data_IF_209589313971
#
_entry.id   IF_209589313971
#
_cell.length_a   1.000
_cell.length_b   1.000
_cell.length_c   1.000
_cell.angle_alpha   90.00
_cell.angle_beta   90.00
_cell.angle_gamma   90.00
#
_symmetry.space_group_name_H-M   'P 1'
#
loop_
_entity.id
_entity.type
_entity.pdbx_description
1 polymer ?
#
# COMPACT_ATOMS: atom_id res chain seq x y z
N UNK A 1 -25.66 10.10 7.06
CA UNK A 1 -25.22 10.95 7.86
C UNK A 1 -24.00 10.65 8.20
N UNK A 2 -23.01 11.14 6.97
CA UNK A 2 -21.56 10.72 7.10
C UNK A 2 -20.62 11.81 7.83
N UNK A 3 -20.48 10.74 9.21
CA UNK A 3 -19.38 11.58 10.11
C UNK A 3 -18.11 11.30 9.21
N UNK A 4 -17.76 12.52 8.74
CA UNK A 4 -16.36 12.72 8.23
C UNK A 4 -15.15 12.90 9.20
N UNK A 5 -14.67 12.19 9.57
CA UNK A 5 -13.37 12.46 10.78
C UNK A 5 -12.47 12.98 10.49
N UNK A 6 -12.25 14.30 10.24
CA UNK A 6 -11.23 15.48 10.09
C UNK A 6 -10.02 15.21 10.98
N UNK A 7 -9.11 14.23 10.67
CA UNK A 7 -7.86 13.58 11.31
C UNK A 7 -6.73 15.35 10.65
N UNK A 8 -6.19 16.18 11.52
CA UNK A 8 -5.27 17.03 11.46
C UNK A 8 -3.92 15.71 11.43
N UNK A 9 -2.89 15.65 11.32
CA UNK A 9 -1.63 15.15 10.91
C UNK A 9 -1.03 16.06 11.40
N UNK A 10 -0.79 16.31 12.80
CA UNK A 10 0.74 17.16 13.86
C UNK A 10 1.90 16.97 12.54
N UNK A 11 2.40 18.50 12.47
CA UNK A 11 3.49 18.93 11.81
C UNK A 11 5.00 18.92 12.06
N UNK A 12 4.73 17.63 13.16
CA UNK A 12 5.69 16.87 13.92
C UNK A 12 6.33 15.39 13.25
N UNK A 13 4.98 14.82 12.80
CA UNK A 13 4.79 13.69 12.34
C UNK A 13 5.45 13.44 10.52
N UNK A 14 5.31 14.52 10.19
CA UNK A 14 5.83 14.81 8.65
C UNK A 14 6.89 14.75 8.42
N UNK A 15 7.99 14.21 8.00
CA UNK A 15 9.74 14.61 7.86
C UNK A 15 9.57 15.98 7.28
N UNK A 16 10.20 16.83 7.78
CA UNK A 16 10.14 17.81 8.35
C UNK A 16 10.67 18.46 6.83
N UNK A 17 9.95 20.01 6.70
CA UNK A 17 10.42 21.08 5.57
C UNK A 17 9.82 20.27 4.37
N UNK A 18 8.57 20.39 3.76
CA UNK A 18 7.82 20.50 2.35
C UNK A 18 7.51 22.22 2.09
N UNK A 19 8.62 22.54 1.21
CA UNK A 19 8.83 23.62 1.14
C UNK A 19 8.46 23.52 -0.73
N UNK A 20 7.73 24.43 -1.06
CA UNK A 20 7.52 25.52 -2.75
C UNK A 20 7.65 26.69 -2.71
N UNK A 21 8.79 26.51 -3.00
CA UNK A 21 9.51 28.12 -3.08
C UNK A 21 9.80 28.70 -1.53
N UNK A 22 10.28 27.54 -0.93
CA UNK A 22 10.32 28.31 0.69
C UNK A 22 9.35 28.71 1.98
N UNK A 23 8.04 28.28 1.24
CA UNK A 23 6.83 28.11 2.46
C UNK A 23 6.42 26.87 2.49
N UNK A 24 6.12 26.70 4.36
CA UNK A 24 5.78 25.57 4.65
C UNK A 24 4.21 25.24 3.66
N UNK A 25 4.20 23.94 3.29
CA UNK A 25 2.49 23.52 2.94
C UNK A 25 2.01 22.51 3.87
N UNK A 26 1.29 23.54 4.15
CA UNK A 26 -0.13 22.97 4.87
C UNK A 26 -0.75 22.02 4.13
N UNK A 27 -0.89 20.82 4.70
CA UNK A 27 -1.85 19.59 4.19
C UNK A 27 -2.48 19.06 4.40
N UNK A 28 -4.03 19.11 4.89
CA UNK A 28 -5.00 18.57 4.73
C UNK A 28 -5.62 17.24 4.33
N UNK A 29 -5.78 16.36 5.39
CA UNK A 29 -6.05 14.89 4.73
C UNK A 29 -7.16 14.54 5.12
N UNK A 30 -8.09 14.15 4.03
CA UNK A 30 -9.69 13.77 4.93
C UNK A 30 -9.69 12.09 4.57
N UNK A 31 -9.78 11.32 5.21
CA UNK A 31 -10.51 9.99 5.39
C UNK A 31 -11.44 9.84 4.98
N UNK A 32 -11.94 8.97 3.96
CA UNK A 32 -13.60 8.80 3.66
C UNK A 32 -13.68 7.28 3.59
N UNK A 33 -14.39 7.09 4.55
CA UNK A 33 -15.23 5.84 4.61
C UNK A 33 -16.02 5.07 3.94
N UNK A 34 -15.63 4.13 3.08
CA UNK A 34 -16.69 2.91 2.40
C UNK A 34 -17.40 2.22 2.79
N UNK A 35 -18.29 1.30 2.01
CA UNK A 35 -18.57 -0.02 2.24
C UNK A 35 -16.78 -1.11 2.22
N UNK A 36 -17.54 -1.99 2.30
CA UNK A 36 -16.09 -3.22 2.66
C UNK A 36 -16.01 -3.87 0.66
N UNK A 37 -14.72 -3.17 -0.09
CA UNK A 37 -14.78 -3.42 -1.47
C UNK A 37 -14.43 -4.89 -1.49
N UNK A 38 -15.29 -5.23 -2.41
CA UNK A 38 -15.44 -7.25 -2.74
C UNK A 38 -15.59 -7.03 -4.60
N UNK A 39 -14.70 -8.28 -5.01
CA UNK A 39 -15.04 -8.60 -6.35
C UNK A 39 -16.12 -8.09 -7.07
N UNK A 40 -16.21 -7.68 -7.84
CA UNK A 40 -17.41 -6.76 -9.07
C UNK A 40 -17.78 -5.38 -8.02
N UNK A 41 -16.97 -4.84 -7.05
CA UNK A 41 -17.46 -3.53 -6.40
C UNK A 41 -17.10 -2.84 -7.61
N UNK A 42 -18.10 -1.62 -8.45
CA UNK A 42 -17.99 -0.65 -8.91
C UNK A 42 -17.03 0.61 -8.59
N UNK A 43 -15.67 0.66 -8.21
CA UNK A 43 -14.59 1.33 -7.77
C UNK A 43 -14.96 2.43 -8.07
N UNK A 44 -14.60 2.91 -9.20
CA UNK A 44 -15.08 4.02 -9.80
C UNK A 44 -16.17 4.75 -9.60
N UNK A 45 -17.83 4.16 -9.33
CA UNK A 45 -18.74 5.15 -8.90
C UNK A 45 -18.52 4.97 -7.54
N UNK A 46 -17.87 3.91 -6.62
CA UNK A 46 -17.97 4.17 -5.57
C UNK A 46 -17.68 5.49 -4.77
N UNK A 47 -16.33 5.59 -5.53
CA UNK A 47 -14.95 6.15 -5.14
C UNK A 47 -15.53 7.70 -5.58
N UNK A 48 -16.44 8.17 -6.57
CA UNK A 48 -17.06 9.38 -7.21
C UNK A 48 -18.13 9.73 -6.04
N UNK A 49 -19.18 8.87 -5.70
CA UNK A 49 -20.77 9.41 -4.72
C UNK A 49 -19.57 9.57 -3.36
N UNK A 50 -18.47 8.68 -2.74
CA UNK A 50 -18.45 8.49 -1.20
C UNK A 50 -17.34 10.11 -1.27
N UNK A 51 -16.94 10.81 -2.10
CA UNK A 51 -16.38 12.11 -2.20
C UNK A 51 -16.68 13.44 -2.92
N UNK A 52 -18.34 13.28 -3.15
CA UNK A 52 -19.08 13.93 -3.87
C UNK A 52 -19.24 15.32 -2.91
N UNK A 53 -19.86 14.95 -2.07
CA UNK A 53 -19.64 16.20 -0.70
C UNK A 53 -18.92 16.65 0.03
N UNK A 54 -17.63 16.51 -0.24
CA UNK A 54 -16.43 16.70 0.82
C UNK A 54 -15.38 17.48 -0.54
N UNK A 55 -15.15 16.82 -1.76
CA UNK A 55 -14.21 17.06 -2.96
C UNK A 55 -14.00 18.66 -3.08
N UNK A 56 -13.13 19.15 -3.39
CA UNK A 56 -13.06 20.80 -4.15
C UNK A 56 -11.94 20.86 -4.85
N UNK A 57 -11.84 21.11 -6.24
CA UNK A 57 -11.03 21.66 -7.15
C UNK A 57 -9.45 21.73 -6.62
N UNK A 58 -8.60 21.04 -7.18
CA UNK A 58 -7.52 21.02 -6.86
C UNK A 58 -7.15 20.51 -5.49
N UNK A 59 -7.55 19.11 -5.06
CA UNK A 59 -7.29 18.17 -4.27
C UNK A 59 -6.54 16.85 -4.91
N UNK A 60 -6.03 16.18 -4.10
CA UNK A 60 -5.88 15.02 -4.37
C UNK A 60 -6.38 13.82 -4.08
N UNK A 61 -7.19 12.92 -4.87
CA UNK A 61 -7.65 11.89 -4.83
C UNK A 61 -7.08 11.15 -4.73
N UNK A 62 -7.01 10.45 -3.37
CA UNK A 62 -5.86 8.98 -3.07
C UNK A 62 -6.51 7.83 -3.08
N UNK A 63 -6.37 6.72 -3.90
CA UNK A 63 -6.83 5.67 -3.96
C UNK A 63 -5.93 4.38 -3.56
N UNK A 64 -6.61 3.05 -2.77
CA UNK A 64 -5.37 2.43 -2.04
C UNK A 64 -5.42 1.45 -3.75
N UNK A 65 -4.36 0.86 -4.11
CA UNK A 65 -4.33 -0.10 -5.03
C UNK A 65 -4.73 -1.29 -4.78
N UNK A 66 -4.47 -1.95 -3.72
CA UNK A 66 -5.35 -3.10 -3.04
C UNK A 66 -6.70 -3.22 -3.30
N UNK A 67 -7.19 -1.99 -2.92
CA UNK A 67 -9.11 -2.30 -3.00
C UNK A 67 -9.20 -1.87 -4.16
N UNK A 68 -8.73 -1.25 -5.57
CA UNK A 68 -8.98 -1.56 -6.82
C UNK A 68 -8.69 -2.65 -7.07
N UNK A 69 -7.19 -3.63 -6.83
CA UNK A 69 -7.75 -4.80 -7.27
C UNK A 69 -8.54 -6.01 -6.34
N UNK A 70 -8.94 -5.84 -5.40
CA UNK A 70 -9.68 -6.34 -4.81
C UNK A 70 -11.26 -6.44 -5.63
N UNK A 71 -11.20 -5.15 -5.67
CA UNK A 71 -12.97 -4.87 -6.86
C UNK A 71 -12.51 -5.56 -8.02
N UNK A 72 -11.49 -5.63 -8.95
CA UNK A 72 -11.44 -6.15 -10.06
C UNK A 72 -11.29 -7.37 -9.84
N UNK A 73 -11.29 -8.06 -8.65
CA UNK A 73 -11.34 -9.64 -8.61
C UNK A 73 -10.02 -10.01 -8.98
N UNK A 74 -8.66 -9.37 -9.16
CA UNK A 74 -7.66 -9.39 -9.44
C UNK A 74 -6.69 -10.59 -7.85
N UNK A 75 -6.91 -11.75 -7.93
CA UNK A 75 -6.83 -12.32 -6.78
C UNK A 75 -6.86 -13.84 -7.00
N UNK A 76 -5.92 -14.64 -6.19
CA UNK A 76 -5.98 -15.92 -6.12
C UNK A 76 -5.89 -16.39 -4.99
N UNK A 77 -6.43 -17.63 -5.16
CA UNK A 77 -6.98 -18.70 -3.99
C UNK A 77 -5.47 -19.69 -3.63
N UNK A 78 -5.14 -18.77 -2.47
CA UNK A 78 -3.88 -19.87 -2.40
C UNK A 78 -4.15 -21.57 -2.02
N UNK A 79 -5.03 -21.60 -1.45
CA UNK A 79 -5.49 -22.99 -1.13
C UNK A 79 -5.76 -24.28 -1.99
N UNK A 80 -5.41 -23.58 -3.01
CA UNK A 80 -5.79 -24.01 -4.35
C UNK A 80 -4.02 -24.13 -5.09
N UNK A 81 -3.22 -23.85 -4.77
CA UNK A 81 -1.55 -23.66 -5.33
C UNK A 81 -1.06 -24.81 -4.06
N UNK A 82 -0.41 -25.70 -5.11
CA UNK A 82 0.69 -26.72 -4.84
C UNK A 82 2.26 -26.28 -4.96
N UNK A 83 2.69 -26.26 -3.67
CA UNK A 83 4.05 -25.59 -3.59
C UNK A 83 5.44 -26.40 -4.34
N UNK A 84 5.98 -26.09 -5.48
CA UNK A 84 7.13 -26.75 -5.28
C UNK A 84 8.36 -26.45 -4.41
N UNK A 85 9.23 -27.49 -5.12
CA UNK A 85 10.33 -27.48 -3.84
C UNK A 85 10.79 -26.32 -3.74
N UNK A 86 11.18 -25.28 -4.57
CA UNK A 86 11.55 -24.19 -4.55
C UNK A 86 10.74 -23.12 -3.54
N UNK A 87 9.47 -23.36 -3.33
CA UNK A 87 8.82 -22.70 -2.89
C UNK A 87 9.16 -22.98 -1.48
N UNK A 88 8.39 -24.60 -1.28
CA UNK A 88 9.12 -25.33 0.00
C UNK A 88 10.30 -25.03 1.27
N UNK A 89 11.28 -24.81 0.05
CA UNK A 89 12.64 -24.39 0.79
C UNK A 89 12.55 -22.73 1.26
N UNK A 90 11.99 -21.73 0.25
CA UNK A 90 11.84 -20.72 1.11
C UNK A 90 11.21 -20.48 2.03
N UNK A 91 9.56 -21.10 2.07
CA UNK A 91 9.26 -21.00 3.34
C UNK A 91 10.06 -21.96 4.39
N UNK A 92 10.46 -22.71 4.39
CA UNK A 92 10.77 -23.14 5.71
C UNK A 92 12.39 -23.51 6.63
N UNK A 93 13.40 -22.62 5.33
CA UNK A 93 14.61 -22.69 5.34
C UNK A 93 15.30 -20.81 5.65
N UNK A 94 14.54 -20.34 3.83
CA UNK A 94 14.98 -18.88 4.13
C UNK A 94 14.23 -18.18 4.67
N UNK A 95 12.91 -18.30 4.64
CA UNK A 95 12.28 -17.25 6.18
C UNK A 95 12.86 -17.95 7.63
N UNK A 96 12.57 -19.00 7.98
CA UNK A 96 12.78 -19.38 9.63
C UNK A 96 14.20 -18.86 9.68
N UNK A 97 15.04 -19.30 8.97
CA UNK A 97 16.48 -19.08 9.09
C UNK A 97 17.03 -17.87 9.00
N UNK A 98 17.18 -18.01 7.80
CA UNK A 98 17.75 -16.66 7.29
C UNK A 98 17.26 -15.34 7.35
N UNK A 99 16.17 -14.93 7.03
CA UNK A 99 14.97 -13.71 7.49
C UNK A 99 15.25 -14.17 9.15
N UNK A 100 14.53 -15.10 9.61
CA UNK A 100 14.15 -15.45 11.45
C UNK A 100 15.56 -14.64 12.06
N UNK A 101 16.70 -14.76 11.15
CA UNK A 101 17.71 -14.79 11.97
C UNK A 101 19.00 -13.58 11.16
N UNK A 102 19.86 -13.85 10.27
CA UNK A 102 21.01 -12.89 10.10
C UNK A 102 20.63 -11.84 9.41
N UNK A 103 19.73 -12.22 8.38
CA UNK A 103 19.12 -11.25 7.15
C UNK A 103 18.00 -10.54 7.68
N UNK A 104 17.38 -10.96 8.77
CA UNK A 104 16.45 -10.32 9.38
C UNK A 104 17.40 -8.96 10.57
N UNK A 105 18.30 -9.19 11.43
CA UNK A 105 19.39 -8.16 11.92
C UNK A 105 19.97 -6.91 11.33
N UNK A 106 20.72 -7.82 10.17
CA UNK A 106 21.17 -6.88 8.91
C UNK A 106 20.01 -5.72 8.60
N UNK A 107 18.52 -6.02 8.70
CA UNK A 107 18.09 -5.41 7.87
C UNK A 107 16.93 -4.66 9.25
N UNK A 108 17.93 -5.19 10.41
CA UNK A 108 17.21 -4.17 11.45
C UNK A 108 15.94 -4.10 12.12
N UNK A 109 14.99 -5.68 11.28
CA UNK A 109 13.71 -5.98 11.70
C UNK A 109 13.32 -5.95 12.98
N UNK A 110 12.11 -6.00 13.74
CA UNK A 110 11.43 -5.73 15.13
C UNK A 110 12.07 -7.28 15.75
N UNK A 111 11.81 -7.16 17.09
CA UNK A 111 12.00 -8.62 17.66
C UNK A 111 10.92 -9.60 17.45
N UNK A 112 9.54 -8.81 17.04
CA UNK A 112 8.14 -9.53 17.60
C UNK A 112 8.02 -10.23 15.81
N UNK A 113 8.62 -9.39 14.67
CA UNK A 113 9.08 -9.69 13.39
C UNK A 113 9.48 -10.65 13.15
N UNK A 114 10.49 -11.14 14.11
CA UNK A 114 11.96 -11.70 13.62
C UNK A 114 11.43 -13.04 14.23
N UNK A 115 10.60 -13.40 15.71
CA UNK A 115 10.15 -14.32 15.90
C UNK A 115 8.73 -14.74 15.40
N UNK A 116 7.75 -13.89 14.55
CA UNK A 116 6.94 -14.41 13.60
C UNK A 116 7.66 -15.32 12.32
N UNK A 117 8.97 -14.57 12.11
CA UNK A 117 9.63 -15.62 10.55
C UNK A 117 10.02 -16.79 11.30
N UNK A 118 10.94 -16.73 12.56
CA UNK A 118 11.27 -17.69 12.68
C UNK A 118 10.14 -19.13 12.96
N UNK A 119 8.17 -18.86 13.21
CA UNK A 119 7.31 -19.33 13.08
C UNK A 119 6.96 -19.31 11.47
N UNK A 120 7.56 -18.94 10.76
CA UNK A 120 6.85 -19.21 9.43
C UNK A 120 5.58 -20.11 8.81
N UNK A 121 4.55 -20.14 8.56
CA UNK A 121 4.10 -21.01 8.29
C UNK A 121 4.21 -22.11 6.98
N UNK A 122 4.20 -23.07 7.17
CA UNK A 122 4.81 -24.27 6.18
C UNK A 122 4.00 -24.30 5.18
N UNK A 123 2.58 -24.22 5.15
CA UNK A 123 1.97 -24.80 4.12
C UNK A 123 1.12 -23.74 3.79
N UNK A 124 1.01 -22.68 4.14
CA UNK A 124 0.56 -21.32 3.72
C UNK A 124 1.68 -20.66 3.43
N UNK A 125 2.71 -20.49 3.73
CA UNK A 125 3.70 -19.70 3.39
C UNK A 125 4.38 -20.08 2.29
N UNK A 126 4.24 -21.76 1.87
CA UNK A 126 4.73 -21.99 1.11
C UNK A 126 4.04 -22.05 -0.15
N UNK A 127 2.84 -22.01 -0.50
CA UNK A 127 1.69 -21.83 -1.12
C UNK A 127 1.64 -20.15 -1.46
N UNK A 128 2.05 -19.55 -0.74
CA UNK A 128 2.21 -17.71 -1.01
C UNK A 128 3.95 -17.74 -1.74
N UNK A 129 4.52 -18.72 -1.28
CA UNK A 129 6.25 -18.16 -2.08
C UNK A 129 5.73 -18.92 -3.57
N UNK A 130 5.07 -19.73 -3.65
CA UNK A 130 4.58 -20.49 -5.25
C UNK A 130 3.75 -19.49 -5.79
N UNK A 131 2.94 -18.65 -5.35
CA UNK A 131 2.28 -17.95 -6.26
C UNK A 131 3.30 -16.48 -6.40
N UNK A 132 4.32 -15.97 -5.16
CA UNK A 132 5.21 -14.75 -5.77
C UNK A 132 6.23 -15.54 -6.65
N UNK A 133 6.54 -16.46 -6.48
CA UNK A 133 8.00 -17.01 -7.51
C UNK A 133 6.84 -16.85 -9.18
N UNK A 134 5.97 -17.32 -9.14
CA UNK A 134 5.36 -16.93 -10.52
C UNK A 134 4.48 -16.22 -11.57
N UNK A 135 4.45 -15.27 -10.41
CA UNK A 135 4.13 -13.80 -10.49
C UNK A 135 4.88 -12.73 -10.52
N UNK A 136 5.98 -13.00 -9.32
CA UNK A 136 6.09 -11.77 -8.86
C UNK A 136 8.06 -11.77 -9.20
N UNK A 137 8.50 -13.16 -9.51
CA UNK A 137 9.41 -13.84 -9.59
C UNK A 137 10.80 -14.05 -8.60
N UNK A 138 12.16 -14.63 -9.24
CA UNK A 138 13.01 -15.02 -8.27
C UNK A 138 12.98 -14.31 -6.99
N UNK A 139 13.58 -12.77 -7.67
CA UNK A 139 14.45 -11.85 -6.66
C UNK A 139 13.17 -11.74 -5.43
N UNK A 140 12.02 -11.26 -6.30
CA UNK A 140 10.56 -10.77 -5.09
C UNK A 140 10.35 -11.91 -4.37
N UNK A 141 9.94 -13.02 -4.84
CA UNK A 141 9.76 -14.17 -3.53
C UNK A 141 10.52 -14.08 -2.55
N UNK A 142 12.23 -13.90 -2.52
CA UNK A 142 13.04 -13.76 -1.52
C UNK A 142 12.35 -12.48 -0.40
N UNK A 143 11.85 -11.96 -0.59
CA UNK A 143 11.59 -10.91 0.57
C UNK A 143 10.81 -11.84 1.32
N UNK A 144 10.39 -10.82 2.68
CA UNK A 144 9.93 -12.08 3.68
C UNK A 144 7.97 -11.28 3.72
N UNK A 145 7.91 -10.09 2.89
CA UNK A 145 6.91 -9.29 3.04
C UNK A 145 6.79 -8.75 1.73
N UNK A 146 6.18 -8.10 1.29
CA UNK A 146 5.75 -7.14 -0.08
C UNK A 146 6.80 -7.81 -1.18
N UNK A 147 5.88 -9.06 -2.05
CA UNK A 147 6.53 -9.78 -2.63
C UNK A 147 6.04 -9.34 -4.01
N UNK A 148 6.36 -8.52 -4.71
CA UNK A 148 6.60 -7.70 -5.72
C UNK A 148 4.98 -7.47 -5.66
N UNK A 149 4.77 -6.73 -4.55
CA UNK A 149 2.67 -6.28 -4.20
C UNK A 149 1.49 -7.30 -4.18
N UNK A 150 1.93 -8.33 -4.15
CA UNK A 150 1.20 -9.32 -4.01
C UNK A 150 0.90 -9.46 -2.21
N UNK A 151 -0.30 -9.04 -1.82
CA UNK A 151 -0.93 -8.62 -0.59
C UNK A 151 -1.74 -9.83 -0.02
N UNK A 152 -1.79 -10.21 1.43
CA UNK A 152 -2.88 -11.27 1.62
C UNK A 152 -3.95 -10.59 2.83
N UNK A 153 -3.09 -9.39 3.11
CA UNK A 153 -3.53 -8.40 4.55
C UNK A 153 -5.16 -8.21 3.88
N UNK A 154 -5.96 -8.43 4.96
CA UNK A 154 -7.61 -7.59 5.02
C UNK A 154 -7.89 -8.11 3.39
N UNK A 155 -7.92 -9.44 3.32
CA UNK A 155 -8.43 -10.23 2.57
C UNK A 155 -9.07 -11.64 3.28
N UNK A 156 -10.09 -12.38 2.81
CA UNK A 156 -10.36 -13.24 3.51
C UNK A 156 -9.43 -14.56 2.98
N UNK A 157 -9.85 -16.28 3.64
CA UNK A 157 -9.82 -17.14 3.34
C UNK A 157 -7.57 -17.57 3.46
N UNK A 158 -7.69 -17.84 2.18
CA UNK A 158 -6.40 -17.86 1.52
C UNK A 158 -6.11 -17.00 0.61
N UNK A 159 -6.88 -15.87 0.09
CA UNK A 159 -6.98 -14.79 -0.97
C UNK A 159 -5.76 -14.08 -0.67
N UNK A 160 -5.19 -13.84 -1.86
CA UNK A 160 -3.89 -12.65 -1.85
C UNK A 160 -4.07 -11.98 -3.49
N UNK A 161 -4.61 -10.25 -3.02
CA UNK A 161 -4.39 -9.72 -4.30
C UNK A 161 -2.99 -9.19 -5.00
N UNK A 162 -3.27 -9.95 -6.42
CA UNK A 162 -2.07 -9.07 -7.43
C UNK A 162 -2.42 -7.23 -7.58
N UNK A 163 -1.05 -7.18 -7.86
CA UNK A 163 -0.68 -5.80 -8.49
C UNK A 163 -1.01 -5.14 -9.67
N UNK A 164 -2.03 -4.03 -9.49
CA UNK A 164 -2.19 -3.20 -10.77
C UNK A 164 -1.35 -3.73 -11.85
N UNK A 165 -1.93 -4.00 -13.37
CA UNK A 165 -0.61 -4.11 -14.56
C UNK A 165 -0.29 -3.18 -15.19
N UNK A 166 -1.16 -2.36 -15.31
CA UNK A 166 -1.52 -0.92 -16.07
C UNK A 166 -2.31 0.21 -14.86
N UNK A 167 -1.48 0.76 -13.91
CA UNK A 167 -1.65 1.26 -13.03
C UNK A 167 -2.53 2.71 -13.69
N UNK A 168 -1.07 3.50 -14.71
CA UNK A 168 -1.87 4.44 -15.17
C UNK A 168 -3.17 4.80 -15.83
N UNK A 169 -3.89 3.21 -15.98
CA UNK A 169 -4.97 3.58 -16.92
C UNK A 169 -6.11 3.33 -16.00
N UNK A 170 -5.88 2.69 -14.61
CA UNK A 170 -7.17 2.77 -13.76
C UNK A 170 -7.01 4.35 -13.20
N UNK A 171 -5.68 5.17 -13.15
CA UNK A 171 -5.80 6.28 -12.62
C UNK A 171 -6.61 7.20 -13.48
N UNK A 172 -6.46 6.98 -14.75
CA UNK A 172 -6.85 7.64 -15.86
C UNK A 172 -8.15 8.00 -15.61
N UNK A 173 -8.59 6.48 -16.03
CA UNK A 173 -10.43 5.75 -15.54
C UNK A 173 -10.80 6.86 -14.67
N UNK A 174 -10.21 6.89 -13.37
CA UNK A 174 -10.64 7.75 -12.35
C UNK A 174 -11.12 9.43 -12.21
N UNK A 175 -9.62 9.69 -13.07
CA UNK A 175 -9.79 11.01 -13.21
C UNK A 175 -10.27 11.38 -14.51
N UNK A 176 -11.06 10.71 -15.41
CA UNK A 176 -12.33 11.01 -16.08
C UNK A 176 -12.99 10.92 -15.66
N UNK A 177 -13.77 9.88 -15.09
CA UNK A 177 -14.90 10.13 -14.00
C UNK A 177 -15.28 11.21 -13.41
N UNK A 178 -13.82 11.89 -12.72
CA UNK A 178 -14.15 13.13 -11.81
C UNK A 178 -13.62 14.67 -12.83
N UNK A 179 -13.56 14.39 -14.10
CA UNK A 179 -13.90 15.63 -15.75
C UNK A 179 -14.99 15.29 -15.15
N UNK A 180 -15.78 14.43 -15.66
CA UNK A 180 -17.29 14.59 -16.50
C UNK A 180 -18.00 15.06 -15.15
N UNK A 181 -18.24 14.61 -13.68
CA UNK A 181 -18.46 15.12 -12.44
C UNK A 181 -18.44 16.94 -12.34
N UNK A 182 -17.07 17.22 -13.45
CA UNK A 182 -16.99 19.03 -13.02
C UNK A 182 -15.72 18.79 -12.61
N UNK A 183 -15.09 18.30 -11.43
CA UNK A 183 -14.34 18.43 -10.58
C UNK A 183 -13.09 18.39 -10.90
N UNK A 184 -12.15 19.42 -10.92
CA UNK A 184 -10.74 19.41 -11.19
C UNK A 184 -9.78 19.00 -10.17
N UNK A 185 -9.65 17.68 -10.18
CA UNK A 185 -8.55 17.09 -9.21
C UNK A 185 -7.96 16.15 -9.63
N UNK A 186 -6.45 15.93 -8.67
CA UNK A 186 -5.45 14.99 -8.86
C UNK A 186 -6.01 13.82 -8.94
N UNK A 187 -5.46 12.25 -9.33
CA UNK A 187 -5.31 11.14 -8.69
C UNK A 187 -3.92 10.60 -8.64
N UNK A 188 -3.96 9.52 -6.78
CA UNK A 188 -2.99 9.44 -6.55
C UNK A 188 -3.30 7.66 -6.51
N UNK A 189 -2.48 6.55 -7.12
CA UNK A 189 -2.92 5.07 -6.95
C UNK A 189 -1.82 5.17 -5.87
N UNK A 190 -1.52 4.41 -4.31
CA UNK A 190 -1.01 4.30 -3.42
C UNK A 190 -1.23 2.62 -2.89
N UNK A 191 0.06 1.79 -3.06
CA UNK A 191 0.51 0.98 -2.43
C UNK A 191 1.47 1.43 -0.85
N UNK A 192 0.83 0.02 -0.13
CA UNK A 192 1.73 -0.11 1.25
C UNK A 192 2.54 -0.60 1.46
N UNK A 193 3.22 -1.21 0.40
CA UNK A 193 4.51 -1.37 0.16
C UNK A 193 5.82 -0.56 0.47
N UNK A 194 7.02 -0.34 0.75
CA UNK A 194 7.71 0.62 1.31
C UNK A 194 9.00 0.98 -0.08
N UNK A 195 8.83 2.17 -0.49
CA UNK A 195 9.64 2.90 -1.02
C UNK A 195 10.83 3.58 0.14
N UNK A 196 12.35 3.70 -0.42
CA UNK A 196 13.31 4.26 0.27
C UNK A 196 13.51 5.32 -0.40
N UNK A 197 14.50 6.24 0.30
CA UNK A 197 15.00 7.44 -0.73
C UNK A 197 16.60 7.72 0.29
N UNK A 198 17.50 8.54 -0.42
CA UNK A 198 18.34 8.90 0.10
C UNK A 198 18.58 10.07 -1.09
N UNK A 199 18.73 11.26 -0.52
CA UNK A 199 18.93 12.42 -1.60
C UNK A 199 17.98 12.26 -2.65
N UNK A 200 18.50 13.02 -3.67
CA UNK A 200 17.37 12.24 -4.84
C UNK A 200 17.09 10.66 -5.32
N UNK A 201 18.02 9.82 -4.72
CA UNK A 201 17.93 8.18 -4.92
C UNK A 201 16.70 8.08 -4.66
N UNK A 202 15.63 7.82 -5.28
CA UNK A 202 14.49 6.98 -4.83
C UNK A 202 14.34 5.36 -5.57
N UNK A 203 14.25 4.49 -4.25
CA UNK A 203 14.18 3.12 -4.80
C UNK A 203 13.02 2.29 -4.48
N UNK A 204 12.09 2.45 -5.75
CA UNK A 204 10.63 1.12 -5.51
C UNK A 204 10.98 -0.25 -5.10
N UNK A 205 10.15 -0.89 -4.32
CA UNK A 205 10.11 -2.00 -4.54
C UNK A 205 9.52 -3.18 -5.26
N UNK A 206 8.80 -2.22 -6.33
CA UNK A 206 8.30 -2.67 -7.88
C UNK A 206 8.86 -1.62 -8.38
N UNK A 207 8.50 -2.68 -9.84
CA UNK A 207 8.33 -1.51 -11.41
C UNK A 207 7.60 -1.04 -11.11
N UNK A 208 7.21 1.18 -11.07
CA UNK A 208 6.27 1.06 -11.23
C UNK A 208 6.64 2.66 -12.36
N UNK A 209 5.17 2.99 -12.86
CA UNK A 209 5.30 4.38 -13.70
C UNK A 209 5.68 5.76 -13.47
N UNK A 210 5.54 5.88 -12.26
CA UNK A 210 6.01 7.54 -11.48
C UNK A 210 7.19 7.55 -11.89
N UNK A 211 7.51 8.78 -12.51
CA UNK A 211 8.90 8.80 -13.12
C UNK A 211 9.51 8.98 -11.40
N UNK A 212 11.18 9.14 -12.06
CA UNK A 212 11.89 9.45 -10.47
C UNK A 212 12.18 8.24 -9.60
N UNK A 213 11.70 7.69 -9.80
CA UNK A 213 11.63 5.56 -8.90
C UNK A 213 12.13 4.90 -9.66
N UNK A 214 13.33 4.63 -9.05
CA UNK A 214 14.37 3.28 -9.56
C UNK A 214 14.31 2.25 -8.76
N UNK A 215 13.58 0.83 -9.78
CA UNK A 215 13.77 0.07 -9.50
C UNK A 215 15.13 -1.55 -9.37
N UNK A 216 15.74 -1.88 -8.41
CA UNK A 216 16.80 -2.80 -8.34
C UNK A 216 15.92 -3.93 -7.67
N UNK A 217 15.14 -4.92 -8.63
CA UNK A 217 15.00 -6.23 -7.93
C UNK A 217 13.71 -6.70 -6.93
N UNK A 218 13.55 -5.52 -6.20
CA UNK A 218 12.94 -5.32 -4.93
C UNK A 218 13.51 -6.24 -3.58
N UNK A 219 14.04 -7.40 -3.62
CA UNK A 219 15.08 -7.66 -2.79
C UNK A 219 16.04 -6.65 -2.52
N UNK A 220 16.33 -6.32 -3.62
CA UNK A 220 18.23 -5.53 -3.10
C UNK A 220 18.13 -4.41 -2.59
N UNK A 221 16.42 -3.62 -3.46
CA UNK A 221 16.01 -2.30 -2.93
C UNK A 221 15.94 -2.01 -1.25
N UNK A 222 15.25 -2.93 -0.61
CA UNK A 222 14.51 -3.27 0.27
C UNK A 222 16.00 -3.63 1.07
N UNK A 223 16.83 -4.62 0.99
CA UNK A 223 17.89 -5.00 2.34
C UNK A 223 18.80 -3.80 1.88
N UNK A 224 19.08 -2.88 1.03
CA UNK A 224 20.18 -1.67 0.79
C UNK A 224 19.23 -0.83 1.84
N UNK A 225 18.41 -0.62 1.59
CA UNK A 225 17.22 0.72 2.06
C UNK A 225 17.16 0.74 3.56
N UNK A 226 17.07 -0.20 4.34
CA UNK A 226 16.70 -0.87 5.38
C UNK A 226 17.99 -0.83 6.52
N UNK A 227 19.53 -1.41 5.52
CA UNK A 227 20.76 -1.52 6.20
C UNK A 227 21.30 -0.55 6.19
N UNK A 228 21.31 0.85 5.05
CA UNK A 228 21.58 1.48 5.05
C UNK A 228 20.72 3.06 6.06
N UNK A 229 19.51 2.51 6.42
CA UNK A 229 18.67 3.79 7.09
C UNK A 229 17.79 4.91 6.40
N UNK A 230 17.71 4.04 4.35
CA UNK A 230 17.35 5.47 4.09
C UNK A 230 15.94 5.52 4.22
N UNK A 231 15.56 6.95 4.57
CA UNK A 231 14.07 7.46 4.91
C UNK A 231 12.74 6.44 4.11
N UNK A 232 12.09 5.60 4.57
CA UNK A 232 10.77 4.77 4.54
C UNK A 232 9.70 5.68 4.18
N UNK A 233 8.98 5.30 2.84
CA UNK A 233 8.01 6.05 2.53
C UNK A 233 6.81 4.82 1.84
N UNK A 234 6.07 5.30 2.17
CA UNK A 234 4.35 4.50 0.90
C UNK A 234 4.67 4.74 -0.74
N UNK A 235 4.52 3.68 -1.43
CA UNK A 235 4.71 3.93 -2.60
C UNK A 235 3.71 4.25 -3.57
N UNK A 236 4.11 5.72 -3.93
CA UNK A 236 3.01 6.33 -5.23
C UNK A 236 3.08 4.82 -6.85
N UNK A 237 1.89 4.12 -6.76
CA UNK A 237 2.08 3.70 -7.87
C UNK A 237 1.77 4.24 -9.07
N UNK A 238 0.63 4.92 -8.91
CA UNK A 238 0.32 6.12 -10.16
C UNK A 238 0.08 7.57 -10.03
N UNK A 239 -0.03 8.24 -11.06
CA UNK A 239 -0.11 9.70 -10.62
C UNK A 239 -0.56 10.26 -11.98
N UNK A 240 -1.81 11.05 -11.50
CA UNK A 240 -2.71 11.48 -12.75
C UNK A 240 -3.32 12.98 -12.69
N UNK A 241 -2.60 14.26 -13.10
CA UNK A 241 -2.72 15.81 -12.19
C UNK A 241 -1.66 16.74 -12.78
N UNK A 242 -0.72 16.20 -13.94
CA UNK A 242 0.23 17.23 -14.02
C UNK A 242 1.94 16.64 -13.46
N UNK A 243 2.66 17.40 -13.70
CA UNK A 243 4.26 16.85 -13.45
C UNK A 243 4.10 17.37 -12.15
N UNK A 244 5.15 16.23 -11.66
CA UNK A 244 5.53 15.85 -9.60
C UNK A 244 6.11 15.96 -9.59
N UNK A 245 7.04 16.62 -8.51
CA UNK A 245 8.20 16.13 -8.00
C UNK A 245 8.28 15.00 -7.31
N UNK A 246 9.44 13.47 -7.59
CA UNK A 246 9.07 12.12 -7.29
C UNK A 246 8.92 12.12 -5.54
N UNK A 247 9.85 13.11 -4.79
CA UNK A 247 9.64 12.84 -3.45
C UNK A 247 8.57 13.53 -2.97
N UNK A 248 8.19 14.46 -3.57
CA UNK A 248 6.86 15.14 -3.10
C UNK A 248 6.22 14.23 -3.75
N UNK A 249 5.86 13.20 -4.48
CA UNK A 249 4.50 12.19 -4.71
C UNK A 249 4.97 11.05 -4.27
N UNK A 250 5.77 10.49 -3.53
CA UNK A 250 6.30 9.61 -2.10
C UNK A 250 5.70 10.38 -0.86
N UNK A 251 5.88 11.59 -0.29
CA UNK A 251 5.42 12.41 0.50
C UNK A 251 4.07 11.83 0.58
N UNK A 252 3.04 12.17 -0.37
CA UNK A 252 1.86 12.57 -0.55
C UNK A 252 0.96 11.24 -0.64
N UNK A 253 2.20 10.17 -1.04
CA UNK A 253 2.04 8.52 -0.62
C UNK A 253 1.97 7.83 0.43
N UNK A 254 2.82 8.42 1.06
CA UNK A 254 2.85 7.93 2.50
C UNK A 254 2.40 8.82 3.66
N UNK A 255 1.97 9.93 3.30
CA UNK A 255 0.67 11.00 4.38
C UNK A 255 -0.77 10.11 3.93
N UNK A 256 -0.85 10.03 2.82
CA UNK A 256 -2.41 9.30 2.38
C UNK A 256 -2.56 7.99 3.01
N UNK A 257 -1.13 6.61 3.39
CA UNK A 257 -1.54 5.68 4.08
C UNK A 257 -1.18 5.52 5.34
N UNK A 258 -0.71 6.49 5.75
CA UNK A 258 -0.71 6.72 7.52
C UNK A 258 -2.13 6.98 7.90
N UNK A 259 -2.83 7.99 6.88
CA UNK A 259 -4.36 8.33 7.40
C UNK A 259 -5.12 7.38 7.34
N UNK A 260 -5.12 6.94 6.34
CA UNK A 260 -5.96 5.44 5.79
C UNK A 260 -6.14 4.20 6.88
N UNK A 261 -5.21 4.13 8.07
CA UNK A 261 -4.33 3.21 8.52
C UNK A 261 -4.31 2.16 7.98
N UNK A 262 -4.66 0.44 9.00
CA UNK A 262 -4.25 -1.05 8.67
C UNK A 262 -5.59 -1.63 8.39
N UNK A 263 -7.03 -0.64 8.63
CA UNK A 263 -8.26 -2.01 8.70
C UNK A 263 -7.83 -2.54 9.71
N UNK A 264 -7.81 -4.22 9.18
CA UNK A 264 -7.96 -5.19 9.90
C UNK A 264 -6.41 -5.42 10.37
N UNK A 265 -5.43 -5.02 10.17
CA UNK A 265 -4.32 -5.23 10.40
C UNK A 265 -3.28 -4.82 9.39
N UNK A 266 -2.15 -4.93 10.26
CA UNK A 266 -1.00 -4.08 9.00
C UNK A 266 -0.35 -5.88 8.28
N UNK A 267 -0.36 -6.94 8.83
CA UNK A 267 0.05 -8.23 8.53
C UNK A 267 -1.37 -9.35 8.71
N UNK A 268 -1.13 -10.02 7.98
CA UNK A 268 -2.11 -11.52 7.90
C UNK A 268 -1.98 -12.05 9.26
N UNK A 269 -0.83 -12.30 10.32
CA UNK A 269 -0.61 -12.19 11.52
C UNK A 269 -2.06 -10.98 12.37
N UNK A 270 -1.46 -9.84 12.31
CA UNK A 270 -2.09 -9.05 13.18
C UNK A 270 -3.61 -9.11 12.63
N UNK A 271 -3.91 -9.49 11.46
CA UNK A 271 -5.31 -9.38 11.04
C UNK A 271 -6.29 -10.29 11.61
N UNK A 272 -5.89 -11.64 12.11
CA UNK A 272 -5.85 -12.67 12.26
C UNK A 272 -6.20 -12.98 13.83
N UNK A 273 -4.78 -11.89 14.46
CA UNK A 273 -4.84 -11.87 15.73
C UNK A 273 -5.97 -10.98 16.40
N UNK A 274 -6.17 -9.77 15.76
CA UNK A 274 -7.32 -8.76 15.55
C UNK A 274 -8.68 -9.27 15.74
N UNK A 275 -8.86 -10.52 15.07
CA UNK A 275 -10.04 -10.82 14.67
C UNK A 275 -10.10 -12.38 15.57
N UNK A 276 -9.30 -12.71 16.44
CA UNK A 276 -9.79 -13.67 16.67
C UNK A 276 -9.39 -15.17 16.36
N UNK A 277 -8.89 -15.11 14.67
CA UNK A 277 -9.01 -16.38 14.09
C UNK A 277 -7.55 -16.58 13.80
N UNK A 278 -7.79 -18.44 13.00
CA UNK A 278 -6.45 -18.41 12.44
C UNK A 278 -6.68 -17.89 10.74
N UNK A 279 -5.08 -17.65 10.21
CA UNK A 279 -4.56 -17.40 9.46
C UNK A 279 -5.41 -17.37 7.90
N UNK A 280 -5.97 -18.20 8.05
CA UNK A 280 -7.13 -18.84 6.78
C UNK A 280 -8.11 -18.60 7.18
N UNK A 281 -8.83 -18.14 8.02
CA UNK A 281 -10.07 -18.60 8.53
C UNK A 281 -10.91 -17.33 8.42
N UNK A 282 -10.14 -16.16 8.48
CA UNK A 282 -10.80 -14.50 8.44
C UNK A 282 -12.28 -14.78 6.87
N UNK A 283 -13.21 -14.51 7.17
CA UNK A 283 -14.37 -14.49 5.88
C UNK A 283 -14.46 -13.17 5.76
N UNK A 284 -15.23 -13.17 4.33
CA UNK A 284 -15.88 -11.66 4.60
C UNK A 284 -16.96 -11.13 4.93
N UNK A 285 -17.93 -11.33 5.81
CA UNK A 285 -18.47 -11.30 6.65
C UNK A 285 -17.51 -10.66 8.23
N UNK A 286 -16.43 -11.23 8.51
CA UNK A 286 -15.96 -10.17 9.60
C UNK A 286 -15.05 -9.30 8.77
N UNK A 287 -14.56 -8.85 7.60
CA UNK A 287 -14.12 -7.71 7.10
C UNK A 287 -15.05 -7.06 7.06
N UNK A 288 -16.69 -7.29 6.80
CA UNK A 288 -17.33 -6.09 6.50
C UNK A 288 -17.52 -5.21 7.66
N UNK A 289 -17.50 -5.54 8.91
CA UNK A 289 -17.59 -5.01 10.46
C UNK A 289 -16.04 -4.67 10.27
N UNK A 290 -15.41 -4.61 9.82
CA UNK A 290 -14.01 -3.25 9.86
C UNK A 290 -14.01 -2.11 9.26
N UNK A 291 -13.87 -1.11 9.55
CA UNK A 291 -13.80 0.10 8.94
C UNK A 291 -12.66 0.45 7.76
N UNK A 292 -13.63 0.50 6.50
CA UNK A 292 -12.89 0.18 5.14
C UNK A 292 -12.19 1.55 4.94
N UNK A 293 -11.34 2.68 4.61
CA UNK A 293 -10.88 3.67 3.85
C UNK A 293 -10.22 3.34 3.22
N UNK A 294 -10.54 2.86 1.45
CA UNK A 294 -9.12 2.79 0.46
C UNK A 294 -9.34 4.76 0.14
N UNK A 295 -9.60 5.80 0.77
CA UNK A 295 -9.90 6.73 0.06
C UNK A 295 -9.43 7.74 1.20
N UNK A 296 -8.29 8.83 0.31
CA UNK A 296 -8.25 9.71 1.10
C UNK A 296 -8.07 10.82 0.41
N UNK A 297 -8.55 11.99 0.51
CA UNK A 297 -8.09 13.26 0.16
C UNK A 297 -7.35 14.35 0.90
N UNK A 298 -6.71 14.50 -0.16
CA UNK A 298 -5.29 15.36 0.14
C UNK A 298 -5.58 16.96 -0.56
N UNK A 299 -5.64 18.00 0.42
CA UNK A 299 -6.08 19.21 0.13
C UNK A 299 -4.52 20.25 0.66
N UNK A 300 -4.27 21.23 -0.19
CA UNK A 300 -3.23 22.00 -0.11
C UNK A 300 -4.13 23.02 0.43
N UNK A 301 -3.51 23.54 1.80
CA UNK A 301 -4.00 24.61 2.68
C UNK A 301 -2.99 25.59 2.46
N UNK A 302 -3.57 26.88 1.51
CA UNK A 302 -3.24 27.96 1.11
C UNK A 302 -3.10 28.90 2.46
N UNK A 303 -2.21 29.38 2.69
CA UNK A 303 -2.20 30.43 4.16
C UNK A 303 -3.37 31.75 3.37
N UNK A 304 -3.98 32.15 4.11
CA UNK A 304 -4.73 33.92 3.71
C UNK A 304 -3.50 34.56 3.76
N UNK A 305 -2.82 35.38 3.49
CA UNK A 305 -1.90 36.35 3.35
C UNK A 305 -2.92 36.86 4.88
N UNK A 306 -2.25 37.35 5.80
CA UNK A 306 -2.50 38.30 7.26
C UNK A 306 -3.35 39.54 6.16
N UNK A 307 -4.39 40.01 5.97
CA UNK A 307 -4.72 41.51 6.00
C UNK A 307 -4.68 42.61 6.74
#
# INVERSE_FOLDING_TARGET
>A
MLTHLNHFIPLNEVDPKIHRRGRPLKLKAIKVKTGYWRPGTDWVREVVDAVEDVIQDGDIVTVSEKAISTALGLMIDESKVEPGRIAKFLASFWMRRIWGGPLGKITKLRGHTLERLRKYPLSEGSAHKQVALKYAGILQSLRHYSEGGIDASNLPYSYVSLPLKEPQRFAKKLKEAFDIGGWRVEVLIVDGDTSYSWGNLHLAPRSVPVKGLTHLGGFLTFVIGRMLGFKSRSTPISFIGGAINPDWCLTLANVAHRVRGYGAGRTVWDMAETLGVGLSEVSWGMLDLVDHFPIVILRKLHRRAPG
#
